data_IF_278140969115
#
_entry.id   IF_278140969115
#
_cell.length_a   1.000
_cell.length_b   1.000
_cell.length_c   1.000
_cell.angle_alpha   90.00
_cell.angle_beta   90.00
_cell.angle_gamma   90.00
#
_symmetry.space_group_name_H-M   'P 1'
#
loop_
_entity.id
_entity.type
_entity.pdbx_description
1 polymer ?
#
# COMPACT_ATOMS: atom_id res chain seq x y z
N UNK A 1 0.53 -27.83 -44.60
CA UNK A 1 1.88 -26.70 -44.34
C UNK A 1 1.17 -25.98 -43.07
N UNK A 2 0.16 -25.22 -43.33
CA UNK A 2 -0.38 -24.24 -42.56
C UNK A 2 -1.02 -24.65 -41.35
N UNK A 3 -1.55 -25.76 -40.68
CA UNK A 3 -1.95 -25.98 -39.25
C UNK A 3 -0.59 -25.92 -38.36
N UNK A 4 0.15 -26.87 -38.82
CA UNK A 4 2.13 -26.13 -37.76
C UNK A 4 2.48 -24.88 -37.25
N UNK A 5 2.16 -23.93 -38.39
CA UNK A 5 2.40 -23.10 -38.26
C UNK A 5 1.85 -22.14 -37.32
N UNK A 6 0.26 -21.98 -37.37
CA UNK A 6 -0.85 -21.55 -36.66
C UNK A 6 -0.65 -22.35 -35.43
N UNK A 7 -0.38 -23.52 -35.00
CA UNK A 7 -0.37 -23.78 -33.70
C UNK A 7 0.80 -23.09 -32.65
N UNK A 8 2.00 -23.19 -33.60
CA UNK A 8 3.35 -22.35 -33.00
C UNK A 8 3.10 -20.81 -32.47
N UNK A 9 2.41 -20.07 -33.63
CA UNK A 9 2.13 -18.74 -33.33
C UNK A 9 1.05 -18.59 -32.52
N UNK A 10 0.43 -19.58 -32.45
CA UNK A 10 -0.61 -19.37 -31.03
C UNK A 10 -0.05 -19.94 -29.57
N UNK A 11 0.81 -20.83 -29.65
CA UNK A 11 1.49 -21.49 -28.54
C UNK A 11 2.88 -20.10 -28.17
N UNK A 12 3.22 -19.18 -29.04
CA UNK A 12 3.87 -18.18 -29.00
C UNK A 12 3.45 -16.93 -28.20
N UNK A 13 2.19 -16.79 -28.49
CA UNK A 13 0.90 -15.79 -28.73
C UNK A 13 0.67 -16.31 -26.60
N UNK A 14 0.40 -16.72 -26.62
CA UNK A 14 0.00 -17.85 -25.32
C UNK A 14 1.01 -17.23 -23.86
N UNK A 15 2.61 -17.97 -24.20
CA UNK A 15 3.48 -17.68 -23.25
C UNK A 15 3.79 -16.41 -23.27
N UNK A 16 3.55 -15.39 -24.66
CA UNK A 16 3.70 -13.63 -24.36
C UNK A 16 2.64 -13.31 -23.24
N UNK A 17 1.47 -13.67 -23.45
CA UNK A 17 0.53 -13.43 -22.41
C UNK A 17 1.11 -13.93 -20.92
N UNK A 18 1.15 -15.00 -21.07
CA UNK A 18 1.71 -15.22 -19.59
C UNK A 18 2.75 -14.55 -19.11
N UNK A 19 3.66 -14.12 -19.91
CA UNK A 19 4.74 -13.55 -19.61
C UNK A 19 4.89 -11.82 -19.11
N UNK A 20 3.87 -11.12 -20.23
CA UNK A 20 3.03 -10.07 -19.78
C UNK A 20 2.21 -9.65 -18.79
N UNK A 21 1.36 -11.00 -18.41
CA UNK A 21 0.74 -10.92 -17.26
C UNK A 21 1.48 -10.83 -15.64
N UNK A 22 2.55 -12.04 -15.48
CA UNK A 22 3.86 -12.05 -14.51
C UNK A 22 4.42 -10.46 -14.47
N UNK A 23 4.80 -9.89 -15.47
CA UNK A 23 5.61 -8.52 -15.93
C UNK A 23 4.36 -7.67 -15.32
N UNK A 24 3.08 -7.84 -15.66
CA UNK A 24 2.11 -6.42 -14.90
C UNK A 24 1.88 -6.59 -13.65
N UNK A 25 1.85 -8.17 -13.07
CA UNK A 25 2.13 -8.21 -11.31
C UNK A 25 2.95 -7.35 -10.60
N UNK A 26 4.08 -7.57 -11.02
CA UNK A 26 5.28 -7.33 -10.43
C UNK A 26 5.12 -5.83 -10.86
N UNK A 27 5.01 -5.53 -12.06
CA UNK A 27 5.05 -3.64 -11.91
C UNK A 27 4.11 -2.93 -11.85
N UNK A 28 2.42 -3.70 -11.45
CA UNK A 28 1.77 -2.89 -9.98
C UNK A 28 1.95 -2.90 -8.83
N UNK A 29 2.87 -3.59 -8.21
CA UNK A 29 2.83 -3.64 -7.25
C UNK A 29 4.08 -2.71 -6.63
N UNK A 30 5.05 -2.34 -7.49
CA UNK A 30 6.08 -1.39 -7.56
C UNK A 30 5.96 -0.39 -8.08
N UNK A 31 4.60 -0.04 -8.78
CA UNK A 31 4.19 1.16 -9.21
C UNK A 31 3.17 1.82 -8.10
N UNK A 32 2.59 0.98 -7.20
CA UNK A 32 2.19 1.39 -6.18
C UNK A 32 2.75 2.05 -5.13
N UNK A 33 3.83 1.18 -4.85
CA UNK A 33 4.68 1.57 -4.10
C UNK A 33 5.13 3.13 -4.02
N UNK A 34 5.62 2.84 -5.18
CA UNK A 34 6.26 4.48 -5.62
C UNK A 34 5.07 5.16 -6.01
N UNK A 35 4.34 5.18 -6.20
CA UNK A 35 3.08 6.22 -5.35
C UNK A 35 2.98 6.38 -4.20
N UNK A 36 2.80 5.81 -3.09
CA UNK A 36 3.29 5.74 -2.00
C UNK A 36 3.90 6.97 -1.17
N UNK A 37 5.50 6.53 -2.17
CA UNK A 37 6.34 7.15 -1.75
C UNK A 37 6.52 8.77 -2.19
N UNK A 38 6.09 8.58 -3.60
CA UNK A 38 5.96 10.25 -4.10
C UNK A 38 4.73 10.71 -3.46
N UNK A 39 3.55 10.09 -2.76
CA UNK A 39 2.90 10.96 -2.07
C UNK A 39 3.15 11.49 -0.67
N UNK A 40 3.98 10.74 -0.09
CA UNK A 40 4.51 10.43 1.52
C UNK A 40 5.41 11.80 1.25
N UNK A 41 6.57 11.76 0.22
CA UNK A 41 7.99 13.06 -0.15
C UNK A 41 6.81 14.20 -0.40
N UNK A 42 5.59 14.34 -0.91
CA UNK A 42 4.77 15.33 -0.97
C UNK A 42 4.77 16.57 0.33
N UNK A 43 4.57 15.19 1.55
CA UNK A 43 4.84 15.89 2.98
C UNK A 43 6.08 16.55 3.47
N UNK A 44 6.70 16.68 2.36
CA UNK A 44 8.48 16.99 2.87
C UNK A 44 9.27 16.51 3.35
N UNK A 45 8.75 14.84 3.44
CA UNK A 45 9.89 13.46 3.06
C UNK A 45 10.76 12.73 2.37
N UNK A 46 11.55 12.47 2.85
CA UNK A 46 12.44 11.82 1.66
C UNK A 46 12.61 10.48 1.80
N UNK A 47 11.76 9.20 1.73
CA UNK A 47 11.49 8.28 1.31
C UNK A 47 12.08 7.65 0.18
N UNK A 48 12.77 6.52 0.57
CA UNK A 48 13.01 5.75 -0.83
C UNK A 48 12.22 4.40 -0.31
N UNK A 49 12.49 3.13 -1.47
CA UNK A 49 11.58 2.19 -1.76
C UNK A 49 11.81 0.94 -0.57
N UNK A 50 13.03 1.54 -0.13
CA UNK A 50 13.53 0.32 1.14
C UNK A 50 13.41 0.92 2.19
N UNK A 51 12.80 2.16 2.20
CA UNK A 51 12.55 3.03 3.54
C UNK A 51 11.24 2.41 4.49
N UNK A 52 10.10 2.03 3.42
CA UNK A 52 8.80 1.35 3.99
C UNK A 52 9.06 -0.27 3.97
N UNK A 53 8.52 -0.60 5.25
CA UNK A 53 8.67 -1.66 5.97
C UNK A 53 7.13 -2.32 6.00
N UNK A 54 7.31 -3.57 5.08
CA UNK A 54 5.88 -4.28 5.23
C UNK A 54 5.20 -4.74 6.35
N UNK A 55 4.76 -4.54 7.17
CA UNK A 55 4.32 -4.66 8.82
C UNK A 55 2.96 -5.95 8.31
N UNK A 56 2.23 -5.66 7.14
CA UNK A 56 1.23 -6.92 7.35
C UNK A 56 0.66 -6.50 6.17
N UNK A 57 -0.41 -7.42 5.69
CA UNK A 57 -1.21 -7.53 4.21
C UNK A 57 -2.35 -8.60 4.74
N UNK A 58 -3.40 -8.23 4.05
CA UNK A 58 -4.76 -8.93 3.74
C UNK A 58 -5.14 -8.96 2.56
N UNK A 59 -5.23 -10.24 1.59
CA UNK A 59 -5.77 -10.37 0.20
C UNK A 59 -7.36 -9.66 0.46
N UNK A 60 -7.87 -9.40 1.47
CA UNK A 60 -9.58 -9.01 1.48
C UNK A 60 -9.64 -8.99 3.03
N UNK A 61 -9.94 -7.45 3.23
CA UNK A 61 -10.42 -7.39 4.47
C UNK A 61 -10.54 -5.88 4.53
N UNK A 62 -11.64 -5.17 5.39
CA UNK A 62 -11.45 -4.03 5.74
C UNK A 62 -10.32 -3.57 7.19
N UNK A 63 -9.43 -2.25 7.08
CA UNK A 63 -8.25 -1.96 8.20
C UNK A 63 -8.76 -2.11 9.22
N UNK A 64 -10.12 -1.84 10.15
CA UNK A 64 -10.60 -2.28 11.43
C UNK A 64 -10.77 -3.88 11.76
N UNK A 65 -10.67 -4.86 10.60
CA UNK A 65 -10.99 -5.90 10.55
C UNK A 65 -9.50 -6.88 11.08
N UNK A 66 -7.87 -5.71 9.86
CA UNK A 66 -7.01 -6.35 10.36
C UNK A 66 -6.06 -6.10 11.79
N UNK A 67 -7.01 -5.10 12.41
CA UNK A 67 -6.43 -4.75 13.57
C UNK A 67 -7.05 -5.46 14.76
N UNK A 68 -6.54 -5.54 16.43
CA UNK A 68 -7.21 -5.81 17.50
C UNK A 68 -8.14 -5.13 17.46
N UNK A 69 -9.53 -6.38 17.61
CA UNK A 69 -11.21 -5.43 17.97
C UNK A 69 -10.94 -4.96 19.17
N UNK A 70 -12.02 -3.94 19.21
CA UNK A 70 -12.21 -3.00 20.39
C UNK A 70 -11.00 -2.26 20.56
N UNK A 71 -9.90 -1.43 19.49
CA UNK A 71 -9.00 -0.85 19.16
C UNK A 71 -9.51 0.88 18.74
N UNK A 72 -9.52 1.67 19.09
CA UNK A 72 -9.81 2.99 18.60
C UNK A 72 -8.74 4.05 18.00
N UNK A 73 -9.67 4.11 16.79
CA UNK A 73 -8.77 4.41 15.58
C UNK A 73 -9.07 5.60 15.66
N UNK A 74 -9.65 6.64 16.51
CA UNK A 74 -10.59 8.31 16.30
C UNK A 74 -9.71 9.35 16.14
N UNK A 75 -8.76 8.84 17.00
CA UNK A 75 -7.54 9.93 16.68
C UNK A 75 -6.18 10.38 15.53
N UNK A 76 -6.53 8.14 14.76
CA UNK A 76 -5.92 8.43 13.82
C UNK A 76 -6.41 8.80 12.26
N UNK A 77 -7.49 8.25 12.53
CA UNK A 77 -8.37 8.81 11.71
C UNK A 77 -8.83 10.37 11.22
N UNK A 78 -8.77 10.78 12.18
CA UNK A 78 -8.84 12.49 11.97
C UNK A 78 -7.44 13.29 12.05
N UNK A 79 -6.32 12.93 12.27
CA UNK A 79 -4.94 12.91 11.90
C UNK A 79 -4.85 12.39 10.35
N UNK A 80 -5.12 11.51 9.97
CA UNK A 80 -5.37 11.11 8.61
C UNK A 80 -5.86 12.25 7.73
N UNK A 81 -6.78 12.57 7.97
CA UNK A 81 -7.86 13.20 7.17
C UNK A 81 -7.63 14.89 7.10
N UNK A 82 -6.88 15.00 8.74
CA UNK A 82 -6.01 16.56 8.20
C UNK A 82 -5.27 16.01 7.45
N UNK A 83 -4.93 15.33 7.04
CA UNK A 83 -3.38 14.92 5.85
C UNK A 83 -4.01 15.02 4.39
N UNK A 84 -5.24 14.80 4.33
CA UNK A 84 -5.95 14.81 3.27
C UNK A 84 -6.18 13.66 2.87
N UNK A 85 -5.84 12.23 3.48
CA UNK A 85 -6.86 10.89 3.34
C UNK A 85 -8.21 10.45 3.91
N UNK A 86 -8.70 9.54 2.55
CA UNK A 86 -10.08 9.21 2.56
C UNK A 86 -10.13 8.82 4.23
N UNK A 87 -9.85 8.20 4.75
CA UNK A 87 -9.50 7.47 5.93
C UNK A 87 -11.08 6.45 6.10
N UNK A 88 -11.36 5.96 5.16
CA UNK A 88 -12.57 4.99 5.48
C UNK A 88 -12.20 3.56 6.01
N UNK A 89 -12.31 3.13 7.17
CA UNK A 89 -11.62 2.41 7.90
C UNK A 89 -12.47 0.71 7.54
N UNK A 90 -13.55 1.05 7.43
CA UNK A 90 -14.67 0.12 7.31
C UNK A 90 -14.47 -0.33 5.92
N UNK A 91 -14.40 0.07 4.64
CA UNK A 91 -14.06 0.01 3.62
C UNK A 91 -13.41 -1.34 3.51
N UNK A 92 -13.84 -1.95 2.40
CA UNK A 92 -13.53 -3.75 2.26
C UNK A 92 -12.18 -3.57 0.86
N UNK A 93 -11.29 -4.22 0.53
CA UNK A 93 -10.23 -4.25 -0.44
C UNK A 93 -9.03 -5.13 -0.12
N UNK A 94 -8.17 -5.45 -0.66
CA UNK A 94 -6.91 -5.39 -0.89
C UNK A 94 -6.06 -4.68 0.34
N UNK A 95 -5.84 -5.21 1.65
CA UNK A 95 -5.04 -3.94 2.58
C UNK A 95 -3.30 -4.37 2.76
N UNK A 96 -2.13 -3.32 2.88
CA UNK A 96 -0.76 -3.39 3.05
C UNK A 96 -0.92 -2.34 4.50
N UNK A 97 -0.39 -2.82 5.44
CA UNK A 97 0.48 -1.79 6.66
C UNK A 97 1.98 -2.30 6.25
N UNK A 98 2.30 -0.56 5.60
CA UNK A 98 3.36 0.15 5.62
C UNK A 98 3.66 0.47 7.00
N UNK A 99 5.29 0.57 7.49
CA UNK A 99 5.98 1.33 8.45
C UNK A 99 7.11 2.44 7.92
N UNK A 100 7.57 3.23 8.02
CA UNK A 100 8.88 4.13 7.78
C UNK A 100 8.87 5.03 8.85
N UNK A 101 10.31 4.91 9.27
CA UNK A 101 10.68 5.85 10.59
C UNK A 101 10.47 7.91 9.78
N UNK A 102 10.12 8.01 10.50
CA UNK A 102 9.54 9.50 10.29
C UNK A 102 10.81 10.84 11.10
N UNK A 103 12.26 9.89 11.44
CA UNK A 103 12.95 10.73 12.25
C UNK A 103 12.61 11.10 13.81
N UNK A 104 13.73 11.00 14.94
CA UNK A 104 13.29 11.29 15.80
C UNK A 104 12.72 10.39 16.86
N UNK A 105 12.67 8.87 15.93
CA UNK A 105 12.06 7.20 16.65
C UNK A 105 10.72 7.42 16.26
N UNK A 106 10.22 8.67 15.57
CA UNK A 106 8.42 8.43 15.52
C UNK A 106 8.39 7.54 14.19
N UNK A 107 7.13 7.05 13.82
CA UNK A 107 6.80 6.03 12.86
C UNK A 107 5.74 6.90 12.25
N UNK A 108 5.93 6.82 10.80
CA UNK A 108 4.84 6.71 9.79
C UNK A 108 4.05 5.54 9.87
N UNK A 109 2.76 5.84 9.87
CA UNK A 109 1.79 4.14 9.74
C UNK A 109 1.14 4.74 8.52
N UNK A 110 1.40 3.49 7.51
CA UNK A 110 0.67 3.70 5.91
C UNK A 110 -1.09 2.23 5.88
N UNK A 111 -2.00 2.53 5.79
CA UNK A 111 -2.76 1.79 5.18
C UNK A 111 -2.75 1.85 4.07
N UNK A 112 -2.62 0.77 3.19
CA UNK A 112 -2.80 0.96 1.72
C UNK A 112 -4.19 0.07 1.20
N UNK A 113 -4.84 0.51 0.77
CA UNK A 113 -6.40 -0.22 0.75
C UNK A 113 -6.00 -0.18 -1.15
N UNK A 114 -6.47 -1.25 -2.05
CA UNK A 114 -6.59 -1.42 -2.82
C UNK A 114 -5.19 -0.73 -3.94
N UNK A 115 -4.10 0.03 -3.37
CA UNK A 115 -3.01 0.28 -4.39
C UNK A 115 -2.99 1.54 -3.71
N UNK A 116 -3.86 2.15 -2.85
CA UNK A 116 -4.37 3.75 -3.00
C UNK A 116 -3.83 3.91 -1.04
N UNK A 117 -3.38 5.02 -0.83
CA UNK A 117 -3.51 4.90 0.53
C UNK A 117 -4.83 5.75 1.49
N UNK A 118 -4.78 4.93 1.98
CA UNK A 118 -6.51 4.74 2.76
C UNK A 118 -6.53 5.46 4.34
N UNK A 119 -5.64 4.95 5.46
CA UNK A 119 -5.16 5.80 6.06
C UNK A 119 -3.67 5.74 6.61
N UNK A 120 -3.03 6.86 6.90
CA UNK A 120 -1.89 7.77 6.87
C UNK A 120 -1.63 8.61 8.47
N UNK A 121 -0.90 8.48 9.32
CA UNK A 121 -0.54 9.41 10.59
C UNK A 121 0.97 8.70 11.20
N UNK A 122 1.60 9.82 11.64
CA UNK A 122 2.58 9.88 12.86
C UNK A 122 1.76 9.08 13.65
N UNK A 123 2.86 8.00 14.35
CA UNK A 123 2.99 7.52 16.09
C UNK A 123 4.05 8.65 16.63
N UNK A 124 3.89 9.16 17.85
CA UNK A 124 5.13 9.47 18.69
C UNK A 124 5.95 8.49 19.84
N UNK A 125 6.92 8.83 19.06
CA UNK A 125 8.15 8.01 20.06
C UNK A 125 7.69 8.47 21.69
N UNK A 126 7.14 7.21 22.81
CA UNK A 126 7.29 7.14 23.89
C UNK A 126 5.78 7.94 24.61
N UNK A 127 4.76 8.06 23.45
CA UNK A 127 3.42 8.53 24.15
C UNK A 127 2.21 7.51 22.99
N UNK A 128 1.07 8.13 23.41
CA UNK A 128 -0.07 7.23 22.66
C UNK A 128 -0.51 8.41 21.39
N UNK A 129 0.60 9.73 21.59
CA UNK A 129 -0.09 10.63 20.45
C UNK A 129 -0.12 9.90 19.33
N UNK A 130 -0.91 10.79 18.64
CA UNK A 130 -0.88 10.56 16.97
C UNK A 130 -1.19 12.05 16.04
N UNK A 131 0.04 12.10 15.04
CA UNK A 131 -0.35 13.26 14.45
C UNK A 131 -0.62 13.23 12.99
N UNK A 132 -1.12 14.12 12.31
CA UNK A 132 -0.90 14.10 10.98
C UNK A 132 0.69 14.76 10.10
N UNK A 133 0.71 14.17 8.93
CA UNK A 133 1.88 14.05 8.11
C UNK A 133 1.96 15.71 7.91
#
# INVERSE_FOLDING_TARGET
>A
MQKRAKIILLASAAALLLAAAVLSFKTARTGERAKIIEKLNSFGYDFRFDDLFLAGDSSLGSIRSMLPEGLDLSEAVSASKSSGFASDIDKTGEIALLLADAGGGNVITVFVLDGEIELCFIQVKGTYEVRPL
#
